data_IF_326708025419
#
_entry.id   IF_326708025419
#
_cell.length_a   1.000
_cell.length_b   1.000
_cell.length_c   1.000
_cell.angle_alpha   90.00
_cell.angle_beta   90.00
_cell.angle_gamma   90.00
#
_symmetry.space_group_name_H-M   'P 1'
#
loop_
_entity.id
_entity.type
_entity.pdbx_description
1 polymer ?
#
# COMPACT_ATOMS: atom_id res chain seq x y z
N UNK A 1 -15.91 6.85 -41.37
CA UNK A 1 -16.63 5.73 -40.77
C UNK A 1 -16.50 4.71 -40.75
N UNK A 2 -15.53 4.08 -39.10
CA UNK A 2 -14.81 3.10 -39.48
C UNK A 2 -15.79 1.60 -39.24
N UNK A 3 -15.28 0.56 -39.72
CA UNK A 3 -16.35 -0.59 -40.14
C UNK A 3 -16.01 -1.40 -38.67
N UNK A 4 -16.69 -2.34 -38.07
CA UNK A 4 -17.02 -2.88 -36.80
C UNK A 4 -17.69 -4.25 -37.21
N UNK A 5 -16.67 -5.00 -37.54
CA UNK A 5 -16.28 -6.62 -37.86
C UNK A 5 -15.50 -7.21 -37.73
N UNK A 6 -15.29 -7.85 -36.03
CA UNK A 6 -14.37 -8.48 -35.85
C UNK A 6 -14.56 -9.06 -34.46
N UNK A 7 -15.54 -8.85 -33.68
CA UNK A 7 -16.24 -8.96 -32.55
C UNK A 7 -16.24 -10.54 -31.91
N UNK A 8 -16.33 -11.32 -32.45
CA UNK A 8 -17.43 -12.42 -32.18
C UNK A 8 -16.73 -14.43 -32.24
N UNK A 9 -15.76 -14.03 -32.19
CA UNK A 9 -15.52 -15.19 -32.52
C UNK A 9 -13.94 -16.16 -31.16
N UNK A 10 -14.23 -15.41 -30.33
CA UNK A 10 -13.61 -16.27 -28.99
C UNK A 10 -14.47 -16.10 -27.56
N UNK A 11 -15.61 -16.96 -27.69
CA UNK A 11 -16.28 -16.92 -26.44
C UNK A 11 -15.78 -18.28 -25.87
N UNK A 12 -15.37 -19.32 -25.59
CA UNK A 12 -15.66 -20.37 -25.91
C UNK A 12 -14.21 -21.36 -25.35
N UNK A 13 -13.26 -21.00 -25.22
CA UNK A 13 -12.19 -22.05 -24.76
C UNK A 13 -11.52 -21.39 -23.01
N UNK A 14 -11.79 -22.40 -22.14
CA UNK A 14 -11.18 -23.02 -20.87
C UNK A 14 -10.25 -21.75 -20.11
N UNK A 15 -10.41 -21.30 -19.29
CA UNK A 15 -10.10 -20.47 -18.20
C UNK A 15 -9.88 -20.99 -16.98
N UNK A 16 -9.56 -22.19 -17.31
CA UNK A 16 -9.52 -23.27 -16.24
C UNK A 16 -8.31 -23.78 -15.68
N UNK A 17 -7.52 -24.05 -17.31
CA UNK A 17 -5.97 -24.91 -17.05
C UNK A 17 -5.21 -23.97 -17.13
N UNK A 18 -5.52 -23.00 -17.64
CA UNK A 18 -3.88 -21.97 -17.62
C UNK A 18 -3.42 -21.38 -16.29
N UNK A 19 -4.19 -21.13 -15.14
CA UNK A 19 -4.16 -21.11 -14.01
C UNK A 19 -3.42 -22.08 -12.41
N UNK A 20 -3.77 -23.17 -13.12
CA UNK A 20 -3.05 -24.40 -12.51
C UNK A 20 -1.38 -24.93 -12.87
N UNK A 21 -1.37 -24.44 -14.26
CA UNK A 21 0.35 -24.33 -15.39
C UNK A 21 1.05 -23.43 -14.82
N UNK A 22 0.58 -22.35 -14.40
CA UNK A 22 1.46 -21.50 -13.94
C UNK A 22 1.74 -21.44 -12.32
N UNK A 23 0.70 -21.88 -11.49
CA UNK A 23 1.16 -22.09 -10.19
C UNK A 23 2.31 -23.50 -10.40
N UNK A 24 2.10 -24.43 -10.97
CA UNK A 24 2.98 -25.54 -10.68
C UNK A 24 4.42 -24.94 -11.57
N UNK A 25 4.33 -23.98 -12.54
CA UNK A 25 5.59 -23.25 -12.94
C UNK A 25 6.37 -22.48 -11.80
N UNK A 26 5.53 -21.50 -11.21
CA UNK A 26 6.51 -21.10 -9.40
C UNK A 26 6.84 -22.12 -8.75
N UNK A 27 5.88 -23.21 -8.43
CA UNK A 27 6.29 -24.44 -7.48
C UNK A 27 7.60 -24.67 -8.19
N UNK A 28 7.85 -25.12 -9.04
CA UNK A 28 9.03 -25.94 -9.73
C UNK A 28 10.13 -24.56 -9.80
N UNK A 29 9.95 -23.68 -9.93
CA UNK A 29 10.94 -22.33 -9.86
C UNK A 29 11.62 -22.21 -8.11
N UNK A 30 10.54 -22.53 -7.29
CA UNK A 30 10.91 -22.52 -6.03
C UNK A 30 11.50 -23.26 -5.19
N UNK A 31 11.40 -24.67 -5.53
CA UNK A 31 11.78 -26.02 -5.65
C UNK A 31 13.46 -26.36 -5.94
N UNK A 32 13.77 -25.58 -6.95
CA UNK A 32 15.13 -25.35 -7.62
C UNK A 32 15.95 -24.83 -6.60
N UNK A 33 15.83 -24.28 -5.28
CA UNK A 33 16.76 -23.17 -4.70
C UNK A 33 17.28 -24.01 -2.96
N UNK A 34 16.67 -25.47 -2.93
CA UNK A 34 16.47 -26.45 -1.28
C UNK A 34 16.98 -27.46 -1.49
N UNK A 35 18.47 -27.53 -1.99
CA UNK A 35 19.73 -27.95 -1.72
C UNK A 35 20.73 -28.11 -0.61
N UNK A 36 20.30 -27.70 0.55
CA UNK A 36 20.92 -28.04 1.59
C UNK A 36 20.46 -28.61 3.00
N UNK A 37 21.75 -29.41 3.68
CA UNK A 37 21.10 -30.66 4.23
C UNK A 37 20.48 -30.11 5.95
N UNK A 38 19.28 -31.21 5.62
CA UNK A 38 18.49 -30.91 7.27
C UNK A 38 19.18 -31.23 8.55
N UNK A 39 18.25 -30.48 9.65
CA UNK A 39 18.68 -30.70 10.63
C UNK A 39 17.33 -30.96 11.55
N UNK A 40 16.74 -31.41 13.00
CA UNK A 40 15.27 -32.01 12.79
C UNK A 40 14.83 -31.29 13.47
N UNK A 41 13.29 -32.13 13.38
CA UNK A 41 12.34 -31.48 14.38
C UNK A 41 12.42 -31.38 15.35
N UNK A 42 11.99 -30.16 16.19
CA UNK A 42 11.09 -30.22 17.64
C UNK A 42 9.97 -29.35 17.96
N UNK A 43 9.42 -30.33 18.29
CA UNK A 43 8.15 -30.77 18.99
C UNK A 43 7.29 -29.25 19.58
N UNK A 44 6.08 -29.38 19.21
CA UNK A 44 4.56 -28.60 19.91
C UNK A 44 4.26 -28.91 21.24
N UNK A 45 4.29 -28.05 22.49
CA UNK A 45 3.70 -27.83 23.48
C UNK A 45 1.88 -27.88 23.07
N UNK A 46 1.47 -28.71 24.11
CA UNK A 46 0.01 -28.71 23.77
C UNK A 46 -0.81 -27.34 24.98
N UNK A 47 -2.48 -27.80 23.90
CA UNK A 47 -3.35 -27.36 24.54
C UNK A 47 -4.04 -26.77 25.85
N UNK A 48 -4.13 -25.93 26.37
CA UNK A 48 -4.81 -25.58 27.54
C UNK A 48 -6.23 -25.82 27.51
N UNK A 49 -6.87 -26.45 28.73
CA UNK A 49 -8.08 -26.73 28.83
C UNK A 49 -8.79 -25.51 29.24
N UNK A 50 -10.05 -25.60 29.30
CA UNK A 50 -11.04 -24.09 29.89
C UNK A 50 -11.24 -23.88 30.83
N UNK A 51 -11.35 -22.48 30.79
CA UNK A 51 -11.64 -21.99 32.77
C UNK A 51 -13.14 -21.62 32.42
N UNK A 52 -13.32 -22.11 34.21
CA UNK A 52 -15.20 -22.32 34.56
C UNK A 52 -15.47 -20.72 34.63
N UNK A 53 -16.89 -20.30 34.42
CA UNK A 53 -17.69 -19.13 34.85
C UNK A 53 -17.46 -19.01 36.06
N UNK A 54 -17.30 -17.60 36.37
CA UNK A 54 -17.38 -16.84 37.77
C UNK A 54 -18.93 -16.66 38.43
N UNK A 55 -18.95 -16.96 39.24
CA UNK A 55 -20.19 -16.97 40.51
C UNK A 55 -20.74 -15.32 40.07
N UNK A 56 -22.13 -15.66 40.67
CA UNK A 56 -22.97 -14.02 41.07
C UNK A 56 -22.81 -13.68 41.82
N UNK A 57 -23.03 -12.13 42.43
CA UNK A 57 -22.41 -11.36 42.61
C UNK A 57 -23.60 -11.70 44.22
N UNK A 58 -23.15 -11.47 45.20
CA UNK A 58 -23.47 -11.48 46.41
C UNK A 58 -24.66 -10.27 46.74
N UNK A 59 -25.70 -10.60 47.51
CA UNK A 59 -26.83 -9.78 47.80
C UNK A 59 -26.26 -8.64 49.15
N UNK A 60 -26.68 -7.41 48.96
CA UNK A 60 -26.28 -6.58 49.68
C UNK A 60 -27.06 -6.56 50.80
N UNK A 61 -27.06 -6.14 52.25
CA UNK A 61 -27.19 -6.36 53.24
C UNK A 61 -28.01 -5.18 53.71
N UNK A 62 -29.05 -5.50 54.13
CA UNK A 62 -30.24 -4.27 54.46
C UNK A 62 -30.00 -3.27 55.40
N UNK A 63 -29.66 -1.66 55.41
CA UNK A 63 -29.25 -0.68 55.97
C UNK A 63 -30.48 -0.98 57.53
N UNK A 64 -29.53 -0.92 58.65
CA UNK A 64 -30.42 -1.22 59.82
C UNK A 64 -31.13 0.15 59.90
N UNK A 65 -32.39 -0.25 60.03
CA UNK A 65 -33.16 1.67 60.70
C UNK A 65 -32.28 1.41 62.22
N UNK A 66 -31.99 2.23 62.96
CA UNK A 66 -32.18 2.91 64.31
C UNK A 66 -33.44 4.00 64.59
N UNK A 67 -34.68 3.57 65.23
CA UNK A 67 -35.46 4.57 65.75
C UNK A 67 -34.79 5.05 67.08
N UNK A 68 -34.94 6.71 66.98
CA UNK A 68 -34.17 7.65 68.15
C UNK A 68 -35.73 7.25 69.10
N UNK A 69 -34.82 6.83 70.38
CA UNK A 69 -36.03 7.25 71.22
C UNK A 69 -35.92 8.74 71.99
N UNK A 70 -37.27 9.16 72.03
CA UNK A 70 -37.37 10.72 72.32
C UNK A 70 -37.53 9.99 74.06
N UNK A 71 -36.48 10.67 74.90
CA UNK A 71 -36.16 10.72 76.26
C UNK A 71 -36.94 11.73 76.98
N UNK A 72 -38.03 11.23 78.36
CA UNK A 72 -38.81 11.86 78.63
C UNK A 72 -38.62 13.05 79.44
N UNK A 73 -39.11 13.87 79.03
CA UNK A 73 -39.53 15.36 79.54
C UNK A 73 -39.64 15.37 81.54
N UNK A 74 -38.67 15.83 82.22
CA UNK A 74 -38.94 15.99 83.62
C UNK A 74 -40.32 17.21 83.94
N UNK A 75 -40.87 16.73 84.86
CA UNK A 75 -42.10 17.75 85.16
C UNK A 75 -41.71 18.64 86.40
N UNK A 76 -41.60 19.88 86.18
CA UNK A 76 -41.32 20.97 87.41
C UNK A 76 -40.82 22.42 86.97
N UNK A 77 -41.41 23.27 86.90
CA UNK A 77 -41.66 24.49 87.81
C UNK A 77 -42.34 25.71 86.61
N UNK A 78 -43.62 25.55 88.12
CA UNK A 78 -44.29 26.38 87.73
C UNK A 78 -44.03 27.97 88.13
N UNK A 79 -43.93 29.05 87.29
CA UNK A 79 -43.78 30.45 87.01
C UNK A 79 -45.25 31.30 86.48
N UNK A 80 -45.95 31.43 87.30
CA UNK A 80 -47.32 32.15 87.10
C UNK A 80 -46.49 33.47 87.01
N UNK A 81 -46.30 34.00 86.45
CA UNK A 81 -45.92 35.08 85.87
C UNK A 81 -47.12 35.74 84.87
N UNK A 82 -48.21 36.58 85.84
CA UNK A 82 -49.00 37.25 84.96
C UNK A 82 -48.32 38.73 84.81
N UNK A 83 -47.37 38.68 83.83
CA UNK A 83 -47.11 39.62 82.89
C UNK A 83 -47.07 39.38 81.47
N UNK A 84 -48.81 39.94 80.68
CA UNK A 84 -48.71 39.64 79.63
C UNK A 84 -47.59 39.79 78.26
N UNK A 85 -46.98 40.78 78.79
CA UNK A 85 -45.77 40.96 78.10
C UNK A 85 -44.60 40.08 77.59
N UNK A 86 -44.63 39.50 79.02
CA UNK A 86 -43.58 38.53 78.49
C UNK A 86 -43.38 37.34 78.15
N UNK A 87 -45.39 36.66 78.58
CA UNK A 87 -45.26 35.66 77.65
C UNK A 87 -46.04 36.20 76.34
N UNK A 88 -45.93 36.86 75.79
CA UNK A 88 -46.08 37.06 74.15
C UNK A 88 -44.62 37.32 73.96
N UNK A 89 -43.56 38.18 74.33
CA UNK A 89 -42.16 37.71 73.72
C UNK A 89 -41.06 36.27 73.53
N UNK A 90 -42.02 35.47 75.11
CA UNK A 90 -41.81 33.98 74.41
C UNK A 90 -42.23 33.64 73.25
N UNK A 91 -43.73 33.37 73.00
CA UNK A 91 -44.36 33.33 72.09
C UNK A 91 -44.02 33.56 70.81
N UNK A 92 -43.20 34.98 70.97
CA UNK A 92 -43.25 35.17 69.40
C UNK A 92 -41.66 34.52 68.85
N UNK A 93 -40.65 34.64 69.88
CA UNK A 93 -39.53 33.79 69.50
C UNK A 93 -39.52 32.50 69.41
N UNK A 94 -40.54 32.08 69.65
CA UNK A 94 -40.85 30.14 69.91
C UNK A 94 -41.22 30.26 68.05
N UNK A 95 -41.86 31.46 67.91
CA UNK A 95 -42.96 31.50 66.61
C UNK A 95 -41.75 31.94 65.29
N UNK A 96 -40.80 32.85 65.75
CA UNK A 96 -39.65 33.30 65.05
C UNK A 96 -38.65 31.64 64.67
N UNK A 97 -38.88 31.56 65.40
CA UNK A 97 -37.63 30.01 65.63
C UNK A 97 -38.22 28.98 64.61
N UNK A 98 -39.58 28.76 64.82
CA UNK A 98 -40.78 28.10 63.69
C UNK A 98 -40.62 28.16 62.28
N UNK A 99 -40.59 29.92 62.24
CA UNK A 99 -40.69 30.27 60.86
C UNK A 99 -39.16 30.20 60.32
N UNK A 100 -37.97 30.28 61.21
CA UNK A 100 -36.60 30.15 61.03
C UNK A 100 -36.72 29.00 60.04
N UNK A 101 -36.80 28.11 61.26
CA UNK A 101 -37.21 25.92 60.58
C UNK A 101 -37.75 26.06 59.63
N UNK A 102 -38.51 26.34 59.51
CA UNK A 102 -39.42 25.96 58.05
C UNK A 102 -38.43 27.05 56.57
N UNK A 103 -38.03 28.02 57.31
CA UNK A 103 -37.24 28.90 55.93
C UNK A 103 -36.03 28.58 55.56
N UNK A 104 -35.55 27.77 56.82
CA UNK A 104 -34.44 26.78 56.62
C UNK A 104 -34.66 25.62 55.87
N UNK A 105 -35.52 25.06 56.11
CA UNK A 105 -35.88 23.36 55.34
C UNK A 105 -36.42 23.61 54.06
N UNK A 106 -36.83 24.96 53.80
CA UNK A 106 -37.16 25.52 52.50
C UNK A 106 -36.16 25.60 51.38
N UNK A 107 -34.79 26.27 51.91
CA UNK A 107 -34.08 27.13 51.58
C UNK A 107 -33.04 25.50 51.00
N UNK A 108 -33.51 24.65 52.10
CA UNK A 108 -32.53 23.29 52.04
C UNK A 108 -33.14 22.50 50.58
N UNK A 109 -34.16 22.54 50.81
CA UNK A 109 -35.23 22.13 49.52
C UNK A 109 -35.08 22.43 48.29
N UNK A 110 -34.45 23.56 48.10
CA UNK A 110 -34.26 24.75 46.64
C UNK A 110 -33.19 24.18 46.44
N UNK A 111 -32.25 24.32 47.63
CA UNK A 111 -30.90 24.34 47.07
C UNK A 111 -30.51 22.40 46.05
N UNK A 112 -31.45 21.26 46.81
CA UNK A 112 -31.82 19.72 46.21
C UNK A 112 -32.33 20.15 44.93
N UNK A 113 -33.63 20.84 44.70
CA UNK A 113 -33.85 20.67 43.64
C UNK A 113 -33.05 20.91 42.40
N UNK A 114 -32.48 22.36 42.74
CA UNK A 114 -31.10 23.13 41.91
C UNK A 114 -30.03 22.22 41.85
N UNK A 115 -29.59 21.47 42.85
CA UNK A 115 -28.46 20.41 42.46
C UNK A 115 -29.05 19.34 41.66
N UNK A 116 -30.05 18.80 41.64
CA UNK A 116 -30.74 17.47 41.19
C UNK A 116 -31.23 18.08 39.46
N UNK A 117 -31.68 19.20 39.56
CA UNK A 117 -31.40 20.09 38.19
C UNK A 117 -30.65 20.29 37.55
N UNK A 118 -29.43 20.57 38.09
CA UNK A 118 -27.91 21.10 37.44
C UNK A 118 -27.62 19.29 37.27
N UNK A 119 -27.60 18.40 37.84
CA UNK A 119 -26.47 17.19 37.62
C UNK A 119 -27.89 16.88 36.08
N UNK A 120 -28.78 16.89 36.46
CA UNK A 120 -29.56 16.30 35.13
C UNK A 120 -29.46 17.49 33.63
N UNK A 121 -29.53 18.30 33.77
CA UNK A 121 -29.10 19.46 33.03
C UNK A 121 -27.42 18.63 32.45
N UNK A 122 -26.58 18.19 33.36
CA UNK A 122 -25.34 18.20 32.63
C UNK A 122 -25.24 16.74 32.40
N UNK A 123 -26.14 15.62 32.66
CA UNK A 123 -26.32 14.84 31.99
C UNK A 123 -26.71 14.64 31.06
N UNK A 124 -27.72 15.46 30.58
CA UNK A 124 -28.23 15.76 29.16
C UNK A 124 -27.42 16.38 28.24
N UNK A 125 -26.75 17.70 28.52
CA UNK A 125 -25.73 18.33 27.57
C UNK A 125 -24.92 17.29 27.51
N UNK A 126 -24.18 16.84 28.44
CA UNK A 126 -23.14 15.49 27.97
C UNK A 126 -23.36 14.47 26.75
N UNK A 127 -24.64 14.14 26.84
CA UNK A 127 -25.22 13.12 26.10
C UNK A 127 -25.73 14.21 24.95
N UNK A 128 -25.99 15.03 24.52
CA UNK A 128 -26.36 16.11 23.27
C UNK A 128 -24.53 16.22 22.56
N UNK A 129 -23.39 16.60 23.51
CA UNK A 129 -22.19 16.57 23.17
C UNK A 129 -21.86 15.34 22.23
N UNK A 130 -21.88 14.22 22.94
CA UNK A 130 -21.63 13.07 22.51
C UNK A 130 -22.11 12.22 21.24
N UNK A 131 -23.61 12.87 21.28
CA UNK A 131 -24.67 12.13 20.11
C UNK A 131 -24.12 13.23 18.50
N UNK A 132 -24.01 14.73 19.19
CA UNK A 132 -23.49 15.74 18.47
C UNK A 132 -21.73 15.21 17.65
N UNK A 133 -21.12 14.72 18.32
CA UNK A 133 -19.81 14.08 18.43
C UNK A 133 -19.88 13.01 17.29
N UNK A 134 -20.71 12.03 17.83
CA UNK A 134 -20.74 11.07 16.93
C UNK A 134 -21.21 11.34 15.30
N UNK A 135 -22.37 11.88 15.37
CA UNK A 135 -22.43 12.54 13.94
C UNK A 135 -21.78 13.18 13.14
N UNK A 136 -20.98 13.86 13.70
CA UNK A 136 -19.79 15.26 13.04
C UNK A 136 -19.33 13.68 12.47
N UNK A 137 -18.55 12.66 13.20
CA UNK A 137 -17.94 11.32 12.65
C UNK A 137 -18.18 10.64 11.90
N UNK A 138 -19.56 10.55 12.05
CA UNK A 138 -20.40 10.04 11.05
C UNK A 138 -20.26 10.20 9.14
N UNK A 139 -20.71 11.60 9.18
CA UNK A 139 -20.30 12.69 8.37
C UNK A 139 -19.10 12.65 7.77
N UNK A 140 -18.50 12.87 8.74
CA UNK A 140 -17.15 13.01 8.23
C UNK A 140 -16.55 11.62 7.39
N UNK A 141 -17.08 10.35 8.15
CA UNK A 141 -16.76 9.16 7.44
C UNK A 141 -17.38 8.76 6.07
N UNK A 142 -18.44 9.41 6.21
CA UNK A 142 -19.39 9.19 4.50
C UNK A 142 -18.50 9.96 3.52
N UNK A 143 -18.31 11.12 4.06
CA UNK A 143 -17.40 12.19 3.08
C UNK A 143 -16.20 10.99 2.84
N UNK A 144 -15.31 10.58 3.73
CA UNK A 144 -14.01 10.20 3.30
C UNK A 144 -14.50 8.91 2.15
N UNK A 145 -15.57 7.69 2.90
CA UNK A 145 -15.93 6.88 1.85
C UNK A 145 -16.23 7.26 0.28
N UNK A 146 -16.87 8.47 0.48
CA UNK A 146 -17.00 8.68 -1.20
C UNK A 146 -15.95 8.78 -1.91
N UNK A 147 -15.13 9.76 -1.06
CA UNK A 147 -13.56 9.86 -1.90
C UNK A 147 -12.91 8.75 -2.13
N UNK A 148 -12.77 7.91 -0.95
CA UNK A 148 -12.23 6.61 -0.87
C UNK A 148 -12.77 5.50 -1.81
N UNK A 149 -13.90 5.25 -2.08
CA UNK A 149 -14.56 4.47 -2.86
C UNK A 149 -14.75 5.23 -4.83
N UNK A 150 -14.75 6.37 -4.77
CA UNK A 150 -14.63 6.41 -6.17
C UNK A 150 -13.13 7.19 -6.42
N UNK A 151 -12.61 8.46 -5.92
CA UNK A 151 -11.26 8.93 -6.98
C UNK A 151 -10.40 7.73 -6.39
N UNK A 152 -9.96 7.27 -5.52
CA UNK A 152 -9.08 6.89 -4.88
C UNK A 152 -9.21 5.06 -5.47
N UNK A 153 -10.25 4.85 -5.84
CA UNK A 153 -10.15 3.44 -5.96
C UNK A 153 -10.38 3.50 -7.89
N UNK A 154 -10.82 4.38 -8.65
CA UNK A 154 -10.58 4.48 -9.51
C UNK A 154 -9.20 4.95 -9.94
N UNK A 155 -8.46 5.64 -9.12
CA UNK A 155 -7.18 5.78 -9.44
C UNK A 155 -6.35 4.49 -9.23
N UNK A 156 -6.43 3.73 -8.58
CA UNK A 156 -6.27 2.39 -8.56
C UNK A 156 -6.52 1.07 -9.82
N UNK A 157 -7.99 1.63 -10.00
CA UNK A 157 -8.06 0.56 -11.23
C UNK A 157 -7.60 0.92 -12.56
N UNK A 158 -7.66 2.56 -12.71
CA UNK A 158 -6.55 3.04 -14.14
C UNK A 158 -5.52 2.11 -14.01
N UNK A 159 -4.56 2.25 -12.93
CA UNK A 159 -3.25 1.94 -12.65
C UNK A 159 -2.88 0.56 -13.02
N UNK A 160 -3.49 -0.39 -12.78
CA UNK A 160 -3.52 -1.72 -13.06
C UNK A 160 -4.33 -2.13 -14.06
N UNK A 161 -5.32 -0.79 -14.89
CA UNK A 161 -6.02 -1.44 -16.16
C UNK A 161 -6.74 -2.59 -15.96
N UNK A 162 -7.39 -2.76 -14.76
CA UNK A 162 -8.38 -3.81 -14.38
C UNK A 162 -9.91 -3.35 -13.99
N UNK A 163 -10.92 -3.28 -14.42
CA UNK A 163 -12.21 -3.00 -14.37
C UNK A 163 -13.06 -3.76 -12.32
N UNK A 164 -12.32 -4.70 -12.16
CA UNK A 164 -12.97 -5.19 -11.13
C UNK A 164 -12.14 -5.87 -10.06
N UNK A 165 -10.56 -5.20 -10.34
CA UNK A 165 -9.47 -5.13 -9.39
C UNK A 165 -9.56 -3.85 -8.19
N UNK A 166 -9.94 -4.33 -6.97
CA UNK A 166 -9.73 -2.89 -6.19
C UNK A 166 -8.52 -3.00 -5.76
N UNK A 167 -7.14 -2.85 -6.05
CA UNK A 167 -6.08 -3.28 -5.31
C UNK A 167 -6.14 -2.54 -3.73
N UNK A 168 -6.52 -1.37 -3.26
CA UNK A 168 -6.79 -0.76 -2.43
C UNK A 168 -6.95 -1.85 -1.31
N UNK A 169 -8.29 -3.28 -2.25
CA UNK A 169 -8.83 -3.79 -0.78
C UNK A 169 -7.91 -5.25 -0.60
N UNK A 170 -6.60 -5.08 -1.54
CA UNK A 170 -5.67 -6.25 -0.97
C UNK A 170 -5.31 -6.22 0.08
N UNK A 171 -5.21 -7.87 0.22
CA UNK A 171 -4.47 -8.10 1.80
C UNK A 171 -2.86 -8.10 1.39
N UNK A 172 -2.06 -7.87 -0.46
CA UNK A 172 -0.64 -8.04 -0.41
C UNK A 172 -0.58 -7.42 -1.13
N UNK A 173 0.71 -6.53 -0.88
CA UNK A 173 1.33 -5.27 -2.63
C UNK A 173 1.24 -6.36 -3.78
N UNK A 174 1.90 -8.06 -3.29
CA UNK A 174 1.96 -8.35 -4.78
C UNK A 174 1.13 -8.42 -5.84
N UNK A 175 -0.33 -8.17 -5.06
CA UNK A 175 -1.73 -8.23 -6.22
C UNK A 175 -1.12 -6.73 -6.94
N UNK A 176 -0.76 -5.72 -6.54
CA UNK A 176 -0.80 -4.21 -7.23
C UNK A 176 0.43 -4.81 -8.23
N UNK A 177 1.79 -5.34 -7.44
CA UNK A 177 2.72 -5.15 -8.40
C UNK A 177 2.46 -6.16 -9.63
N UNK A 178 1.61 -7.40 -9.49
CA UNK A 178 1.40 -7.79 -10.27
C UNK A 178 0.17 -7.57 -11.53
N UNK A 179 -0.67 -6.76 -10.28
CA UNK A 179 -1.53 -5.80 -11.68
C UNK A 179 -0.90 -5.28 -12.44
N UNK A 180 -0.17 -4.31 -11.64
CA UNK A 180 1.00 -3.28 -13.19
C UNK A 180 1.97 -4.17 -14.03
N UNK A 181 2.24 -5.07 -13.55
CA UNK A 181 3.11 -6.25 -14.13
C UNK A 181 2.21 -7.01 -15.57
N UNK A 182 0.90 -6.89 -15.12
CA UNK A 182 0.20 -7.16 -15.80
C UNK A 182 -0.48 -6.36 -16.91
N UNK A 183 -0.84 -4.71 -16.22
CA UNK A 183 -0.85 -3.46 -17.36
C UNK A 183 0.00 -3.32 -18.13
N UNK A 184 1.38 -3.52 -17.93
CA UNK A 184 2.44 -3.71 -18.88
C UNK A 184 2.94 -4.54 -19.52
N UNK A 185 2.94 -5.25 -19.48
CA UNK A 185 3.04 -6.61 -20.20
C UNK A 185 1.59 -6.73 -21.84
N UNK A 186 0.71 -6.38 -21.18
CA UNK A 186 -0.57 -6.07 -21.91
C UNK A 186 -0.54 -4.73 -22.64
N UNK A 187 0.23 -3.77 -22.31
CA UNK A 187 0.27 -2.70 -22.82
C UNK A 187 1.01 -1.47 -23.11
N UNK A 188 2.40 -2.57 -23.03
CA UNK A 188 3.68 -1.96 -22.85
C UNK A 188 3.86 -0.73 -23.46
N UNK A 189 3.30 0.02 -24.93
CA UNK A 189 3.37 1.00 -25.32
C UNK A 189 2.05 2.37 -24.84
N UNK A 190 1.27 1.66 -24.05
CA UNK A 190 0.44 2.75 -23.94
C UNK A 190 0.23 2.81 -22.24
N UNK A 191 0.80 2.02 -21.57
CA UNK A 191 0.94 2.26 -20.47
C UNK A 191 1.29 3.26 -19.52
N UNK A 192 2.62 3.53 -19.64
CA UNK A 192 3.20 5.18 -19.39
C UNK A 192 2.54 6.57 -19.19
N UNK A 193 2.14 6.26 -20.78
CA UNK A 193 1.01 7.57 -21.26
C UNK A 193 0.25 7.69 -20.18
N UNK A 194 -0.80 6.86 -20.63
CA UNK A 194 -1.84 6.64 -19.52
C UNK A 194 -1.78 7.15 -18.11
N UNK A 195 -0.33 6.45 -17.31
CA UNK A 195 -0.04 6.26 -15.88
C UNK A 195 -0.41 8.14 -15.40
N UNK A 196 0.62 9.09 -16.99
CA UNK A 196 1.26 10.18 -16.61
C UNK A 196 -0.39 11.42 -16.65
N UNK A 197 -1.68 10.77 -17.88
CA UNK A 197 -2.18 11.43 -18.49
C UNK A 197 -3.83 11.45 -17.71
N UNK A 198 -3.44 10.06 -16.90
CA UNK A 198 -4.97 9.52 -17.10
C UNK A 198 -5.13 9.48 -15.47
N UNK A 199 -4.26 8.86 -15.28
CA UNK A 199 -4.59 7.73 -13.21
C UNK A 199 -3.64 9.34 -12.38
N UNK A 200 -2.65 9.48 -12.74
CA UNK A 200 -2.08 10.89 -11.94
C UNK A 200 -3.08 11.90 -11.28
N UNK A 201 -3.62 12.33 -12.59
CA UNK A 201 -4.18 13.88 -11.94
C UNK A 201 -5.15 13.32 -10.91
N UNK A 202 -5.87 11.97 -11.09
CA UNK A 202 -7.07 11.50 -10.34
C UNK A 202 -6.64 11.47 -8.62
N UNK A 203 -5.09 11.54 -8.58
CA UNK A 203 -4.56 11.20 -7.30
C UNK A 203 -4.55 12.41 -6.77
N UNK A 204 -4.44 13.32 -7.66
CA UNK A 204 -4.20 15.24 -7.24
C UNK A 204 -5.42 15.12 -6.55
N UNK A 205 -6.54 14.79 -7.74
CA UNK A 205 -7.68 14.95 -7.24
C UNK A 205 -8.24 15.05 -5.89
N UNK A 206 -7.87 13.44 -5.35
CA UNK A 206 -8.38 12.52 -4.50
C UNK A 206 -7.56 13.38 -3.47
N UNK A 207 -6.26 13.92 -3.41
CA UNK A 207 -5.78 14.84 -2.35
C UNK A 207 -6.07 15.83 -2.08
N UNK A 208 -6.55 16.77 -3.10
CA UNK A 208 -7.77 17.81 -2.75
C UNK A 208 -9.20 17.56 -2.07
N UNK A 209 -9.59 16.69 -2.56
CA UNK A 209 -10.72 16.53 -2.26
C UNK A 209 -10.82 15.94 -1.01
N UNK A 210 -10.03 14.93 -0.43
CA UNK A 210 -9.58 14.73 1.42
C UNK A 210 -9.53 15.76 2.10
N UNK A 211 -8.53 17.20 1.91
CA UNK A 211 -7.92 17.90 2.07
C UNK A 211 -9.11 18.74 2.31
N UNK A 212 -10.72 19.13 1.52
CA UNK A 212 -11.55 19.70 1.24
C UNK A 212 -12.76 19.10 2.09
N UNK A 213 -12.65 17.89 3.02
CA UNK A 213 -13.48 16.96 4.22
C UNK A 213 -13.01 17.95 5.47
N UNK A 214 -14.18 18.98 5.98
CA UNK A 214 -14.48 18.96 7.27
C UNK A 214 -14.09 17.84 8.52
N UNK A 215 -12.72 18.20 8.53
CA UNK A 215 -12.17 16.68 9.95
C UNK A 215 -13.14 17.51 11.42
N UNK A 216 -13.95 16.48 11.85
CA UNK A 216 -13.91 16.24 13.41
C UNK A 216 -12.64 16.36 14.23
N UNK A 217 -12.45 17.13 15.76
CA UNK A 217 -11.30 16.94 16.68
C UNK A 217 -10.74 16.12 16.81
N UNK A 218 -9.19 15.70 16.65
CA UNK A 218 -8.58 14.22 16.66
C UNK A 218 -8.37 13.57 14.88
N UNK A 219 -9.03 14.37 13.84
CA UNK A 219 -9.20 13.45 13.10
C UNK A 219 -8.33 14.23 11.33
N UNK A 220 -8.10 15.85 12.30
CA UNK A 220 -6.91 16.85 11.03
C UNK A 220 -5.65 15.85 10.52
N UNK A 221 -4.88 15.49 11.52
CA UNK A 221 -3.49 15.02 11.29
C UNK A 221 -3.51 13.35 10.76
N UNK A 222 -4.79 12.70 10.62
CA UNK A 222 -4.77 11.09 10.12
C UNK A 222 -5.48 11.46 8.38
N UNK A 223 -6.01 12.44 8.60
CA UNK A 223 -6.85 12.75 7.07
C UNK A 223 -5.52 13.40 6.39
N UNK A 224 -4.82 14.42 6.67
CA UNK A 224 -3.68 15.03 6.25
C UNK A 224 -2.21 13.73 5.88
N UNK A 225 -2.20 13.09 6.61
CA UNK A 225 -1.18 11.52 6.53
C UNK A 225 -1.72 10.98 5.23
N UNK A 226 -3.39 10.43 5.00
CA UNK A 226 -3.81 10.10 3.99
C UNK A 226 -3.53 11.18 2.45
N UNK A 227 -3.67 12.19 2.54
CA UNK A 227 -3.49 13.01 1.70
C UNK A 227 -1.83 13.20 1.10
N UNK A 228 -0.87 13.02 2.01
CA UNK A 228 0.67 13.28 1.88
C UNK A 228 0.58 11.73 1.44
N UNK A 229 0.40 10.76 1.74
CA UNK A 229 0.95 9.55 1.01
C UNK A 229 0.31 9.41 -0.26
N UNK A 230 -0.93 9.88 -0.63
CA UNK A 230 -1.30 9.92 -1.77
C UNK A 230 -0.28 11.13 -2.40
N UNK A 231 -0.06 11.94 -2.61
CA UNK A 231 1.44 12.90 -2.72
C UNK A 231 2.47 11.91 -3.27
N UNK A 232 2.83 11.44 -2.09
CA UNK A 232 4.24 10.15 -2.05
C UNK A 232 4.02 9.50 -3.22
N UNK A 233 2.81 8.56 -3.08
CA UNK A 233 2.48 7.81 -4.30
C UNK A 233 2.71 8.15 -5.28
N UNK A 234 2.25 9.47 -5.70
CA UNK A 234 2.02 10.50 -7.13
C UNK A 234 3.55 10.30 -7.63
N UNK A 235 4.41 11.04 -6.63
CA UNK A 235 6.13 11.08 -6.83
C UNK A 235 6.57 9.64 -7.46
N UNK A 236 6.53 8.26 -6.48
CA UNK A 236 7.06 7.41 -7.13
C UNK A 236 6.52 6.84 -8.08
N UNK A 237 5.26 7.03 -8.63
CA UNK A 237 4.43 6.56 -9.81
C UNK A 237 4.91 7.60 -10.96
N UNK A 238 5.40 8.95 -10.79
CA UNK A 238 6.65 9.55 -11.87
C UNK A 238 7.87 9.26 -11.57
N UNK A 239 8.20 8.72 -10.94
CA UNK A 239 9.63 8.10 -11.38
C UNK A 239 9.34 6.12 -11.95
N UNK A 240 8.47 6.06 -11.31
CA UNK A 240 8.20 4.67 -12.26
C UNK A 240 7.92 4.80 -13.68
N UNK A 241 6.80 5.87 -14.26
CA UNK A 241 6.58 6.27 -15.49
C UNK A 241 8.02 6.16 -15.86
N UNK A 242 8.81 7.22 -15.36
CA UNK A 242 10.27 7.85 -16.34
C UNK A 242 10.83 6.47 -16.52
N UNK A 243 11.02 5.18 -15.59
CA UNK A 243 11.87 4.35 -15.96
C UNK A 243 11.08 3.30 -16.79
N UNK A 244 9.53 3.19 -17.02
CA UNK A 244 9.01 2.52 -18.35
C UNK A 244 9.85 2.93 -19.67
N UNK A 245 9.55 4.60 -19.35
CA UNK A 245 10.43 5.44 -20.70
C UNK A 245 11.42 5.09 -20.96
N UNK A 246 12.64 4.77 -20.35
CA UNK A 246 14.09 4.40 -20.48
C UNK A 246 13.81 3.21 -20.81
N UNK A 247 12.73 1.63 -20.23
CA UNK A 247 13.24 0.30 -20.91
C UNK A 247 12.87 0.33 -22.24
N UNK A 248 11.74 0.84 -22.49
CA UNK A 248 11.24 1.10 -24.27
C UNK A 248 12.53 1.53 -24.97
N UNK A 249 12.93 2.41 -24.55
CA UNK A 249 14.71 3.24 -25.03
C UNK A 249 15.76 1.87 -25.52
N UNK A 250 15.73 1.32 -24.08
CA UNK A 250 16.61 0.28 -23.98
C UNK A 250 16.34 -1.14 -24.80
N UNK A 251 14.46 -1.52 -24.61
CA UNK A 251 14.79 -2.72 -25.65
C UNK A 251 14.23 -2.23 -27.19
N UNK A 252 14.37 -1.16 -27.52
CA UNK A 252 14.37 -0.50 -29.09
C UNK A 252 16.16 -0.72 -29.13
N UNK A 253 16.88 -0.28 -28.28
CA UNK A 253 18.19 -0.95 -28.48
C UNK A 253 18.66 -2.28 -28.18
N UNK A 254 18.05 -3.02 -27.78
CA UNK A 254 17.94 -4.64 -27.49
C UNK A 254 18.15 -5.03 -28.75
N UNK A 255 16.62 -4.65 -29.69
CA UNK A 255 16.45 -5.09 -30.46
C UNK A 255 16.76 -5.04 -32.22
N UNK A 256 17.60 -3.21 -31.66
CA UNK A 256 18.62 -3.06 -32.95
C UNK A 256 20.25 -4.00 -33.17
N UNK A 257 20.35 -4.18 -31.60
CA UNK A 257 21.71 -5.43 -31.13
C UNK A 257 21.16 -6.78 -31.81
N UNK A 258 20.06 -7.14 -31.75
CA UNK A 258 19.60 -8.49 -32.07
C UNK A 258 19.58 -8.41 -33.71
N UNK A 259 19.08 -7.74 -34.52
CA UNK A 259 19.09 -7.38 -35.70
C UNK A 259 20.57 -6.96 -36.25
N UNK A 260 21.33 -6.87 -35.57
CA UNK A 260 22.56 -6.18 -36.21
C UNK A 260 23.54 -7.61 -35.91
N UNK A 261 23.42 -8.27 -34.99
CA UNK A 261 23.56 -10.02 -34.44
C UNK A 261 23.34 -10.93 -35.99
N UNK A 262 21.73 -10.93 -36.28
CA UNK A 262 21.17 -11.28 -37.28
C UNK A 262 22.24 -11.15 -38.53
N UNK A 263 22.14 -9.68 -38.96
CA UNK A 263 22.91 -9.66 -39.96
C UNK A 263 24.55 -10.06 -39.90
N UNK A 264 25.23 -9.95 -38.75
CA UNK A 264 26.38 -10.72 -38.34
C UNK A 264 26.69 -12.12 -39.03
N UNK A 265 25.21 -12.70 -38.72
CA UNK A 265 25.47 -13.94 -38.58
C UNK A 265 25.09 -14.81 -40.13
N UNK A 266 24.00 -13.88 -40.36
CA UNK A 266 23.86 -14.27 -41.85
C UNK A 266 24.72 -13.98 -43.07
N UNK A 267 25.46 -13.24 -42.66
CA UNK A 267 26.43 -12.76 -44.10
C UNK A 267 26.20 -12.07 -44.68
N UNK A 268 24.95 -11.26 -44.28
CA UNK A 268 24.43 -10.26 -45.17
C UNK A 268 25.64 -9.28 -45.90
N UNK A 269 25.65 -9.58 -47.22
CA UNK A 269 26.53 -8.23 -47.84
C UNK A 269 25.77 -6.82 -47.97
N UNK A 270 24.49 -6.89 -48.09
CA UNK A 270 23.77 -5.60 -47.78
C UNK A 270 23.81 -4.94 -47.03
N UNK A 271 24.00 -5.76 -45.73
CA UNK A 271 24.02 -4.91 -43.99
C UNK A 271 25.30 -5.31 -43.46
N UNK A 272 26.52 -4.90 -44.44
CA UNK A 272 27.58 -5.01 -44.01
C UNK A 272 27.98 -3.86 -42.64
N UNK A 273 26.89 -2.86 -42.54
CA UNK A 273 27.21 -1.82 -41.56
C UNK A 273 26.69 -2.54 -40.11
N UNK A 274 25.79 -3.19 -39.68
CA UNK A 274 25.07 -3.73 -38.75
C UNK A 274 26.00 -4.96 -38.36
N UNK A 275 26.65 -5.86 -39.51
CA UNK A 275 27.54 -6.64 -38.75
C UNK A 275 28.86 -6.11 -38.14
N UNK A 276 29.37 -4.95 -38.68
CA UNK A 276 30.31 -4.11 -37.95
C UNK A 276 30.50 -3.64 -36.56
N UNK A 277 28.94 -3.16 -36.85
CA UNK A 277 28.48 -2.57 -35.40
C UNK A 277 28.29 -3.56 -34.44
N UNK A 278 27.51 -4.65 -34.74
CA UNK A 278 27.36 -5.79 -34.01
C UNK A 278 28.65 -6.32 -33.24
N UNK A 279 29.83 -5.98 -34.24
CA UNK A 279 30.82 -6.88 -34.01
C UNK A 279 31.72 -5.60 -33.04
N UNK A 280 31.38 -4.37 -33.12
CA UNK A 280 32.25 -3.80 -32.07
C UNK A 280 31.47 -3.10 -30.77
N UNK A 281 29.80 -3.58 -30.89
CA UNK A 281 29.23 -3.53 -29.37
C UNK A 281 29.82 -5.25 -28.88
N UNK A 282 29.85 -6.14 -29.39
CA UNK A 282 30.29 -7.43 -28.44
C UNK A 282 31.95 -7.07 -27.77
N UNK A 283 32.89 -6.53 -28.97
CA UNK A 283 34.03 -5.97 -28.44
C UNK A 283 34.06 -5.08 -27.29
N UNK A 284 33.32 -3.97 -27.12
CA UNK A 284 33.24 -3.48 -26.19
C UNK A 284 32.85 -4.59 -24.61
N UNK A 285 31.56 -5.03 -25.18
CA UNK A 285 30.87 -5.63 -24.04
C UNK A 285 31.50 -6.70 -23.68
N UNK A 286 32.77 -7.55 -24.34
CA UNK A 286 33.65 -8.25 -23.95
C UNK A 286 35.13 -7.88 -24.68
N UNK A 287 35.85 -7.60 -23.72
CA UNK A 287 37.24 -6.88 -24.21
C UNK A 287 38.27 -7.62 -24.78
N UNK A 288 37.81 -8.88 -24.37
CA UNK A 288 38.88 -10.34 -24.54
C UNK A 288 38.28 -11.03 -25.93
N UNK A 289 37.23 -10.31 -26.69
CA UNK A 289 36.65 -11.16 -27.94
C UNK A 289 37.47 -11.27 -29.03
N UNK A 290 38.61 -10.86 -29.38
CA UNK A 290 39.57 -11.02 -30.40
C UNK A 290 40.28 -12.38 -29.73
N UNK A 291 40.68 -12.19 -28.76
CA UNK A 291 41.33 -13.59 -27.95
C UNK A 291 40.70 -14.74 -28.13
N UNK A 292 39.73 -14.89 -28.00
CA UNK A 292 38.52 -15.48 -27.82
C UNK A 292 38.22 -15.91 -29.68
N UNK A 293 38.27 -15.30 -30.17
CA UNK A 293 38.24 -15.47 -31.97
C UNK A 293 39.81 -16.09 -32.15
N UNK A 294 40.79 -15.79 -32.04
CA UNK A 294 42.25 -16.63 -32.04
C UNK A 294 42.07 -17.78 -31.87
N UNK A 295 41.82 -18.02 -30.70
CA UNK A 295 41.97 -19.38 -29.70
C UNK A 295 40.47 -20.43 -30.49
N UNK A 296 39.60 -20.41 -31.17
CA UNK A 296 38.89 -20.55 -31.84
C UNK A 296 39.27 -21.74 -32.41
N UNK A 297 39.59 -23.21 -31.97
CA UNK A 297 40.49 -24.08 -33.18
C UNK A 297 39.79 -24.75 -34.45
N UNK A 298 38.19 -24.37 -34.41
CA UNK A 298 37.55 -24.97 -35.50
C UNK A 298 36.08 -23.95 -35.83
N UNK A 299 36.28 -22.65 -36.72
CA UNK A 299 35.46 -21.56 -37.02
C UNK A 299 34.14 -22.52 -38.17
N UNK A 300 32.97 -21.75 -38.35
CA UNK A 300 32.32 -21.00 -36.94
C UNK A 300 32.32 -21.25 -35.42
N UNK A 301 32.38 -20.90 -34.65
CA UNK A 301 32.28 -21.67 -33.19
C UNK A 301 32.53 -20.07 -32.45
N UNK A 302 30.84 -19.90 -31.69
CA UNK A 302 30.94 -18.91 -30.75
C UNK A 302 30.54 -19.72 -29.21
N UNK A 303 30.81 -20.83 -29.21
CA UNK A 303 30.62 -21.07 -27.84
C UNK A 303 31.53 -20.30 -26.79
N UNK A 304 32.36 -20.00 -26.69
CA UNK A 304 33.65 -19.19 -25.91
C UNK A 304 32.47 -17.39 -25.30
N UNK A 305 32.50 -17.10 -26.66
CA UNK A 305 31.16 -16.09 -26.52
C UNK A 305 29.91 -16.36 -25.75
N UNK A 306 29.37 -17.19 -26.43
CA UNK A 306 27.73 -18.07 -25.63
C UNK A 306 28.14 -17.86 -23.54
N UNK A 307 29.26 -18.62 -23.42
CA UNK A 307 29.60 -19.35 -22.65
C UNK A 307 30.16 -17.73 -21.57
N UNK A 308 30.80 -17.16 -22.48
CA UNK A 308 30.97 -15.97 -21.30
C UNK A 308 29.93 -14.61 -21.37
N UNK A 309 28.79 -14.71 -22.01
CA UNK A 309 27.72 -13.76 -21.94
C UNK A 309 26.99 -14.48 -20.72
N UNK A 310 26.40 -16.02 -21.32
CA UNK A 310 25.78 -16.46 -20.13
C UNK A 310 26.44 -16.31 -18.58
N UNK A 311 27.37 -16.59 -18.27
CA UNK A 311 28.42 -16.94 -17.02
C UNK A 311 28.30 -15.25 -16.47
N UNK A 312 28.91 -14.38 -16.85
CA UNK A 312 29.06 -12.95 -17.01
C UNK A 312 27.41 -12.14 -16.59
N UNK A 313 26.65 -12.89 -17.62
CA UNK A 313 25.30 -12.00 -17.12
C UNK A 313 24.46 -12.86 -15.85
N UNK A 314 24.67 -14.51 -15.67
CA UNK A 314 23.81 -14.86 -14.37
C UNK A 314 24.96 -14.56 -12.95
N UNK A 315 26.12 -13.98 -13.15
CA UNK A 315 26.57 -13.68 -12.26
C UNK A 315 26.80 -12.07 -11.86
N UNK A 316 26.31 -11.16 -12.72
CA UNK A 316 26.15 -9.78 -12.36
C UNK A 316 24.99 -9.31 -13.64
N UNK A 317 23.85 -9.00 -12.95
CA UNK A 317 22.57 -8.63 -13.56
C UNK A 317 23.03 -7.46 -14.20
N UNK A 318 23.47 -6.30 -13.73
CA UNK A 318 24.11 -5.26 -14.81
C UNK A 318 24.70 -5.35 -15.77
N UNK A 319 25.70 -7.00 -16.23
CA UNK A 319 25.93 -6.48 -17.34
C UNK A 319 25.69 -6.49 -18.84
N UNK A 320 24.13 -7.05 -18.93
CA UNK A 320 23.22 -6.37 -19.90
C UNK A 320 23.46 -5.05 -20.18
N UNK A 321 23.66 -4.06 -19.09
CA UNK A 321 23.58 -2.77 -19.21
C UNK A 321 24.39 -1.99 -19.97
N UNK A 322 25.71 -3.01 -19.93
CA UNK A 322 27.03 -2.80 -20.75
C UNK A 322 26.58 -2.76 -22.02
N UNK A 323 25.85 -4.12 -22.87
CA UNK A 323 25.38 -3.83 -24.18
C UNK A 323 24.25 -2.70 -24.38
N UNK A 324 23.23 -2.29 -23.68
CA UNK A 324 22.53 -1.33 -23.99
C UNK A 324 22.68 0.04 -23.52
N UNK A 325 23.32 0.36 -22.86
CA UNK A 325 23.78 1.71 -22.07
C UNK A 325 25.33 1.86 -22.71
N UNK A 326 26.20 1.31 -22.39
CA UNK A 326 27.62 1.62 -22.91
C UNK A 326 28.11 1.29 -24.14
N UNK A 327 27.84 0.09 -24.63
CA UNK A 327 28.25 -0.23 -25.42
C UNK A 327 27.33 -0.17 -27.05
N UNK A 328 26.49 0.53 -26.23
CA UNK A 328 25.10 1.12 -27.87
C UNK A 328 25.99 1.83 -28.60
N UNK A 329 26.71 2.67 -27.82
CA UNK A 329 27.03 3.75 -28.40
C UNK A 329 28.19 3.21 -29.89
N UNK A 330 28.76 2.40 -29.35
CA UNK A 330 29.49 1.70 -30.70
C UNK A 330 28.58 1.63 -31.80
N UNK A 331 27.12 1.15 -31.54
CA UNK A 331 26.84 0.68 -32.58
C UNK A 331 26.09 1.88 -33.67
N UNK A 332 26.07 2.90 -33.07
CA UNK A 332 25.64 4.21 -33.60
C UNK A 332 26.84 4.90 -34.22
N UNK A 333 27.59 4.89 -33.45
CA UNK A 333 29.09 5.44 -33.96
C UNK A 333 29.71 4.16 -35.50
N UNK A 334 29.02 3.19 -35.90
CA UNK A 334 29.03 3.07 -37.00
C UNK A 334 28.05 3.59 -38.02
N UNK A 335 26.91 3.98 -37.73
CA UNK A 335 25.90 4.58 -38.73
C UNK A 335 26.88 6.16 -39.48
N UNK A 336 28.11 6.26 -38.65
CA UNK A 336 29.18 7.70 -38.85
C UNK A 336 30.21 7.32 -39.65
N UNK A 337 30.79 6.02 -39.34
CA UNK A 337 32.20 5.64 -39.41
C UNK A 337 31.18 3.87 -39.76
N UNK A 338 31.13 3.34 -40.98
CA UNK A 338 31.41 2.35 -41.30
C UNK A 338 32.29 1.54 -41.54
N UNK A 339 33.49 1.95 -41.36
CA UNK A 339 34.94 1.15 -41.32
C UNK A 339 34.53 -0.04 -41.11
N UNK A 340 35.85 -1.26 -41.49
CA UNK A 340 36.14 -2.30 -40.50
C UNK A 340 37.41 -2.04 -39.93
N UNK A 341 37.21 -1.92 -38.61
CA UNK A 341 38.00 -1.95 -37.57
C UNK A 341 39.26 -3.64 -37.88
N UNK A 342 40.61 -3.24 -37.84
CA UNK A 342 41.40 -4.04 -38.67
C UNK A 342 41.21 -5.45 -37.74
N UNK A 343 40.72 -5.52 -36.47
CA UNK A 343 40.35 -7.24 -35.86
C UNK A 343 39.37 -7.22 -36.47
N UNK A 344 38.38 -6.83 -36.78
CA UNK A 344 36.93 -7.16 -37.66
C UNK A 344 37.08 -8.54 -38.07
N UNK A 345 38.06 -8.52 -39.52
CA UNK A 345 38.20 -9.65 -40.54
C UNK A 345 38.07 -11.01 -39.60
N UNK A 346 39.19 -10.78 -38.28
CA UNK A 346 39.39 -12.14 -37.17
C UNK A 346 38.16 -12.23 -36.73
N UNK A 347 37.48 -11.77 -36.22
CA UNK A 347 36.36 -12.16 -35.33
C UNK A 347 35.09 -12.48 -36.16
N UNK A 348 34.55 -11.96 -37.22
CA UNK A 348 34.43 -12.31 -38.37
C UNK A 348 34.12 -13.91 -39.24
N UNK A 349 35.51 -14.05 -39.42
CA UNK A 349 35.87 -15.69 -39.78
C UNK A 349 35.59 -16.23 -38.87
N UNK A 350 35.82 -16.08 -37.52
CA UNK A 350 35.79 -16.84 -36.60
C UNK A 350 34.44 -17.28 -35.81
N UNK A 351 33.23 -15.80 -36.07
CA UNK A 351 32.17 -16.33 -34.91
C UNK A 351 30.80 -16.13 -36.37
N UNK A 352 30.80 -15.35 -37.37
CA UNK A 352 29.55 -15.26 -38.10
C UNK A 352 29.01 -15.97 -38.41
N UNK A 353 29.53 -16.90 -38.89
CA UNK A 353 28.92 -18.65 -39.08
C UNK A 353 28.02 -19.48 -38.21
N UNK A 354 27.84 -19.20 -36.71
CA UNK A 354 27.07 -19.49 -35.49
C UNK A 354 26.66 -18.79 -34.36
N UNK A 355 25.19 -18.64 -35.20
CA UNK A 355 24.61 -17.78 -33.96
C UNK A 355 23.87 -18.25 -32.76
N UNK A 356 24.65 -18.40 -32.44
CA UNK A 356 24.44 -19.58 -30.55
C UNK A 356 24.75 -18.08 -29.79
N UNK A 357 25.50 -17.38 -29.84
CA UNK A 357 25.47 -16.36 -29.21
C UNK A 357 24.15 -15.50 -29.05
N UNK A 358 23.16 -15.40 -30.12
CA UNK A 358 21.83 -14.70 -30.11
C UNK A 358 21.05 -15.15 -29.54
N UNK A 359 20.99 -16.25 -29.10
CA UNK A 359 20.49 -16.76 -27.77
C UNK A 359 20.52 -16.50 -26.09
N UNK A 360 21.86 -16.64 -26.02
CA UNK A 360 22.48 -16.17 -24.96
C UNK A 360 22.18 -14.90 -25.13
N UNK A 361 22.22 -13.27 -25.77
CA UNK A 361 22.21 -11.72 -25.65
C UNK A 361 20.63 -12.19 -25.36
N UNK A 362 19.66 -12.42 -25.88
CA UNK A 362 18.23 -12.84 -25.14
C UNK A 362 17.77 -13.02 -24.20
N UNK A 363 18.34 -14.16 -23.67
CA UNK A 363 18.58 -14.35 -22.17
C UNK A 363 18.96 -13.36 -21.41
N UNK A 364 20.25 -12.99 -21.77
CA UNK A 364 20.72 -12.02 -20.93
C UNK A 364 19.50 -10.98 -20.36
N UNK A 365 19.40 -10.24 -22.06
CA UNK A 365 18.35 -8.96 -22.04
C UNK A 365 17.07 -9.54 -20.89
N UNK A 366 16.36 -10.42 -21.02
CA UNK A 366 15.41 -11.00 -20.63
C UNK A 366 15.66 -10.70 -18.84
N UNK A 367 16.40 -12.03 -18.47
CA UNK A 367 17.18 -11.85 -17.26
C UNK A 367 17.40 -10.12 -16.47
N UNK A 368 18.64 -9.40 -17.08
CA UNK A 368 18.01 -8.03 -16.60
C UNK A 368 16.62 -7.11 -16.32
N UNK A 369 15.76 -7.57 -17.46
CA UNK A 369 14.39 -6.60 -17.43
C UNK A 369 13.93 -6.87 -16.23
N UNK A 370 14.17 -8.66 -15.96
CA UNK A 370 13.06 -9.42 -15.01
C UNK A 370 13.80 -8.34 -13.77
N UNK A 371 15.07 -8.01 -13.23
CA UNK A 371 15.48 -7.48 -12.15
C UNK A 371 15.59 -5.86 -12.11
N UNK A 372 15.38 -5.62 -13.19
CA UNK A 372 14.38 -4.10 -12.90
C UNK A 372 12.95 -4.00 -12.83
N UNK A 373 12.51 -4.72 -13.52
CA UNK A 373 11.22 -4.41 -13.13
C UNK A 373 10.72 -4.79 -11.72
N UNK A 374 11.14 -5.86 -10.70
CA UNK A 374 10.86 -6.40 -9.41
C UNK A 374 11.27 -5.04 -8.54
N UNK A 375 11.91 -4.51 -8.84
CA UNK A 375 13.04 -3.40 -7.96
C UNK A 375 11.56 -2.05 -7.99
N UNK A 376 11.45 -1.83 -9.23
CA UNK A 376 10.58 -0.40 -9.33
C UNK A 376 9.59 -0.65 -9.02
N UNK A 377 8.73 -1.83 -9.26
CA UNK A 377 7.60 -2.02 -8.52
C UNK A 377 7.51 -2.62 -6.78
N UNK A 378 8.31 -2.53 -6.69
CA UNK A 378 8.76 -3.07 -5.22
C UNK A 378 8.81 -1.57 -4.07
N UNK A 379 9.01 -0.27 -4.89
CA UNK A 379 9.23 1.01 -4.24
C UNK A 379 7.27 1.70 -4.50
N UNK A 380 7.16 1.43 -5.58
CA UNK A 380 5.49 1.49 -5.06
C UNK A 380 4.43 0.41 -4.89
N UNK A 381 5.08 -0.42 -4.09
CA UNK A 381 4.53 -1.37 -3.65
C UNK A 381 5.20 -1.11 -2.09
N UNK A 382 5.87 -0.49 -1.36
CA UNK A 382 6.20 0.45 -0.72
C UNK A 382 5.31 1.38 0.56
N UNK A 383 5.52 2.15 -0.97
CA UNK A 383 4.60 3.46 -0.52
C UNK A 383 2.90 2.60 -0.52
N UNK A 384 2.32 1.63 -1.12
CA UNK A 384 0.85 1.20 -1.22
C UNK A 384 0.77 0.76 0.18
N UNK A 385 2.00 0.05 0.86
CA UNK A 385 1.64 -0.63 2.01
C UNK A 385 1.66 0.47 2.90
N UNK A 386 2.35 1.33 3.19
CA UNK A 386 2.32 2.83 3.61
C UNK A 386 0.82 3.39 4.06
N UNK A 387 0.23 3.85 2.33
CA UNK A 387 -1.07 3.99 2.42
C UNK A 387 -2.21 3.16 3.54
N UNK A 388 -2.05 1.79 2.96
CA UNK A 388 -3.04 0.95 3.48
C UNK A 388 -3.22 1.17 4.85
N UNK A 389 -1.66 1.00 5.33
CA UNK A 389 -1.69 1.68 7.11
C UNK A 389 -2.01 2.77 7.36
N UNK A 390 -1.85 3.90 6.67
CA UNK A 390 -2.73 4.87 7.08
C UNK A 390 -3.41 5.10 7.27
N UNK A 391 -4.82 4.59 5.86
CA UNK A 391 -5.64 4.13 5.67
C UNK A 391 -6.42 3.00 7.28
N UNK A 392 -5.95 2.28 7.28
CA UNK A 392 -6.12 1.15 8.83
C UNK A 392 -6.37 2.20 10.16
N UNK A 393 -5.35 3.49 10.36
CA UNK A 393 -5.30 3.86 11.52
C UNK A 393 -6.73 5.02 11.12
N UNK A 394 -6.79 5.63 10.04
CA UNK A 394 -7.91 6.61 10.22
C UNK A 394 -9.69 5.47 10.37
N UNK A 395 -9.41 4.63 9.89
CA UNK A 395 -10.80 3.50 9.97
C UNK A 395 -11.04 3.38 11.62
N UNK A 396 -10.12 2.86 12.53
CA UNK A 396 -9.41 2.43 13.64
C UNK A 396 -10.16 3.59 14.42
N UNK A 397 -9.81 4.86 14.00
CA UNK A 397 -9.60 5.87 14.85
C UNK A 397 -11.69 5.98 14.60
N UNK A 398 -12.17 6.14 12.99
CA UNK A 398 -13.46 6.28 13.50
C UNK A 398 -13.73 5.21 13.99
N UNK A 399 -13.48 4.05 14.24
CA UNK A 399 -14.91 2.57 14.94
C UNK A 399 -14.56 2.71 16.39
N UNK A 400 -13.43 3.59 16.91
CA UNK A 400 -13.72 4.15 18.48
C UNK A 400 -14.88 4.73 18.99
N UNK A 401 -16.03 5.24 17.51
CA UNK A 401 -16.94 5.91 18.23
C UNK A 401 -18.73 4.83 17.86
N UNK A 402 -17.92 3.84 17.13
CA UNK A 402 -18.92 3.11 17.13
C UNK A 402 -19.81 1.86 18.48
N UNK A 403 -18.23 1.26 19.02
CA UNK A 403 -18.28 0.43 19.95
C UNK A 403 -19.02 1.04 20.72
N UNK A 404 -19.21 2.18 21.46
CA UNK A 404 -19.75 3.07 22.49
C UNK A 404 -21.57 3.02 22.63
N UNK A 405 -22.11 2.07 21.50
CA UNK A 405 -23.34 1.75 21.41
C UNK A 405 -23.66 0.35 22.70
#
# INVERSE_FOLDING_TARGET
MPNDDNASACKGCGTALHSQQFAAALDRAQASTADAPAAPASSAPPAVPDAPPPPPPAAAPASDYQPLDPSPLAPGAGVTSTDPTAAQAQINEFLAEQKARKRNKRLIWLMVLIALGGLGAFFIIRGQRAKAKRERVARYYIAFRKVDDSTIADFWRCVVRAKHLDVRLAKDNLILTDGLARAFKNFPTTQPDRLKTKCLPMLDAAAKELRAIKTPDGFAGVTEDVARVMATIGGEFKKYIAQLDERKQQAANEKKVLEASAAFHAGDKDKVSLAVGYARVLKCAIPDLVAMAKKAKKPPNTQAVVEHVFNTCKANPKYADKFRLDCFGEFKAVESDPSKPSWYATVYKKFAGDARDQPALRDCFKRANRGFALKELNDVGKVWVKYRGVRKKLMDEVFKYKEKE
#
